data_IF_149328611355
#
_entry.id   IF_149328611355
#
_cell.length_a   1.000
_cell.length_b   1.000
_cell.length_c   1.000
_cell.angle_alpha   90.00
_cell.angle_beta   90.00
_cell.angle_gamma   90.00
#
_symmetry.space_group_name_H-M   'P 1'
#
loop_
_entity.id
_entity.type
_entity.pdbx_description
1 polymer ?
#
# COMPACT_ATOMS: atom_id res chain seq x y z
N UNK A 1 13.50 13.89 -12.19
CA UNK A 1 11.82 13.84 -12.38
C UNK A 1 11.35 13.64 -11.60
N UNK A 2 10.49 14.64 -10.33
CA UNK A 2 9.59 14.04 -9.12
C UNK A 2 8.45 13.52 -10.06
N UNK A 3 7.82 12.20 -9.99
CA UNK A 3 6.43 11.51 -10.01
C UNK A 3 5.84 11.98 -8.94
N UNK A 4 4.48 12.87 -9.33
CA UNK A 4 3.45 13.27 -8.10
C UNK A 4 3.13 12.01 -8.10
N UNK A 5 2.56 11.24 -7.04
CA UNK A 5 1.84 10.52 -6.97
C UNK A 5 -0.26 11.60 -7.04
N UNK A 6 -0.92 11.06 -7.61
CA UNK A 6 -2.54 11.25 -7.62
C UNK A 6 -3.11 10.94 -6.35
N UNK A 7 -3.22 11.50 -5.60
CA UNK A 7 -3.76 11.65 -4.08
C UNK A 7 -5.49 11.67 -4.24
N UNK A 8 -6.09 11.36 -5.38
CA UNK A 8 -8.00 11.69 -5.41
C UNK A 8 -7.65 9.59 -5.69
N UNK A 9 -6.74 8.79 -6.01
CA UNK A 9 -6.89 7.47 -6.46
C UNK A 9 -6.10 6.70 -5.58
N UNK A 10 -6.82 5.73 -5.24
CA UNK A 10 -6.21 4.51 -4.56
C UNK A 10 -4.64 4.16 -4.94
N UNK A 11 -3.68 3.39 -4.22
CA UNK A 11 -2.67 3.46 -4.38
C UNK A 11 -3.13 1.33 -3.60
N UNK A 12 -2.73 1.13 -5.28
CA UNK A 12 -2.37 -1.02 -4.65
C UNK A 12 -1.49 -1.26 -4.39
N UNK A 13 -1.28 -2.00 -3.37
CA UNK A 13 -0.13 -2.30 -2.61
C UNK A 13 0.03 -3.93 -2.92
N UNK A 14 0.14 -4.99 -3.22
CA UNK A 14 0.29 -5.64 -3.33
C UNK A 14 1.15 -6.94 -2.33
N UNK A 15 0.76 -7.73 -1.77
CA UNK A 15 1.70 -8.55 -0.29
C UNK A 15 2.04 -7.77 0.64
N UNK A 16 0.64 -6.70 0.86
CA UNK A 16 0.94 -5.78 1.92
C UNK A 16 0.70 -6.59 3.43
N UNK A 17 1.05 -7.71 3.51
CA UNK A 17 1.53 -8.50 5.02
C UNK A 17 2.74 -8.60 4.86
N UNK A 18 3.64 -8.20 3.89
CA UNK A 18 5.51 -8.45 3.61
C UNK A 18 5.85 -7.39 4.81
N UNK A 19 7.18 -7.57 5.54
CA UNK A 19 7.69 -6.82 5.83
C UNK A 19 7.92 -5.36 5.25
N UNK A 20 8.73 -5.15 3.79
CA UNK A 20 8.90 -4.29 3.30
C UNK A 20 7.88 -3.38 2.98
N UNK A 21 6.80 -3.92 2.77
CA UNK A 21 5.46 -3.53 2.18
C UNK A 21 4.80 -2.29 3.31
N UNK A 22 4.94 -3.25 4.22
CA UNK A 22 4.13 -2.06 5.53
C UNK A 22 5.15 -0.76 5.52
N UNK A 23 6.46 -0.81 5.57
CA UNK A 23 6.96 0.26 5.77
C UNK A 23 6.41 1.47 4.22
N UNK A 24 6.25 0.82 2.86
CA UNK A 24 5.78 1.59 1.78
C UNK A 24 4.09 2.20 2.17
N UNK A 25 3.69 1.08 2.70
CA UNK A 25 2.19 1.53 3.04
C UNK A 25 2.39 2.63 4.68
N UNK A 26 3.14 2.83 4.94
CA UNK A 26 3.31 3.46 5.94
C UNK A 26 3.67 5.02 5.66
N UNK A 27 4.61 5.23 4.86
CA UNK A 27 4.63 6.62 3.88
C UNK A 27 3.81 6.54 2.99
N UNK A 28 3.11 5.36 2.16
CA UNK A 28 2.33 6.48 1.29
C UNK A 28 1.17 6.63 2.40
N UNK A 29 0.61 5.93 2.95
CA UNK A 29 -0.49 6.83 4.06
C UNK A 29 0.08 8.31 5.00
N UNK A 30 1.19 8.43 5.87
CA UNK A 30 1.72 9.48 5.70
C UNK A 30 1.71 10.44 4.67
N UNK A 31 2.01 10.45 3.54
CA UNK A 31 1.68 11.35 2.27
C UNK A 31 0.23 11.54 2.40
N UNK A 32 -0.64 10.97 2.72
CA UNK A 32 -2.00 10.95 2.70
C UNK A 32 -3.14 10.75 1.54
N UNK A 33 -1.85 9.20 1.28
CA UNK A 33 -2.81 8.42 0.04
C UNK A 33 -3.99 8.08 0.48
N UNK A 34 -4.82 7.37 0.21
CA UNK A 34 -5.87 5.67 0.11
C UNK A 34 -5.22 4.68 -0.33
N UNK A 35 -5.07 3.83 0.76
CA UNK A 35 -4.46 2.35 0.44
C UNK A 35 -4.58 1.65 0.32
N UNK A 36 -5.11 0.56 -0.79
CA UNK A 36 -5.53 -1.04 -0.63
C UNK A 36 -4.34 -1.88 -0.64
N UNK A 37 -4.47 -2.73 0.25
CA UNK A 37 -3.15 -4.16 0.00
C UNK A 37 -4.12 -5.38 0.19
N UNK A 38 -3.23 -6.30 -0.72
CA UNK A 38 -3.79 -7.38 -0.83
C UNK A 38 -2.87 -8.37 0.04
N UNK A 39 -3.88 -9.28 0.54
CA UNK A 39 -2.77 -10.18 1.53
C UNK A 39 -3.49 -11.49 1.44
N UNK A 40 -2.85 -12.87 1.59
CA UNK A 40 -3.01 -14.25 0.88
C UNK A 40 -4.53 -14.14 1.65
N UNK A 41 -4.80 -15.50 1.14
CA UNK A 41 -6.34 -15.94 2.23
C UNK A 41 -5.96 -16.39 3.61
N UNK A 42 -6.26 -15.67 4.39
CA UNK A 42 -6.19 -16.29 6.04
C UNK A 42 -6.58 -18.10 5.91
N UNK A 43 -7.69 -18.16 5.46
CA UNK A 43 -8.27 -19.01 5.52
C UNK A 43 -7.95 -20.37 4.62
N UNK A 44 -6.77 -20.31 3.97
CA UNK A 44 -6.33 -21.15 2.97
C UNK A 44 -4.98 -21.72 3.85
N UNK A 45 -5.18 -21.70 4.96
CA UNK A 45 -4.10 -22.66 5.90
C UNK A 45 -4.64 -23.85 6.51
#
# INVERSE_FOLDING_TARGET
MEQIIDKTKPVLVTGASGYIANWIIKYLLEEGCTVHGTVRNPDSE
#
